data_IF_341097924857
#
_entry.id   IF_341097924857
#
_cell.length_a   1.000
_cell.length_b   1.000
_cell.length_c   1.000
_cell.angle_alpha   90.00
_cell.angle_beta   90.00
_cell.angle_gamma   90.00
#
_symmetry.space_group_name_H-M   'P 1'
#
loop_
_entity.id
_entity.type
_entity.pdbx_description
1 polymer ?
#
# COMPACT_ATOMS: atom_id res chain seq x y z
N UNK A 1 -20.15 -14.81 -4.96
CA UNK A 1 -19.79 -14.25 -3.11
C UNK A 1 -21.34 -13.65 -3.26
N UNK A 2 -22.39 -13.86 -1.98
CA UNK A 2 -23.44 -13.03 -2.26
C UNK A 2 -23.01 -11.31 -1.54
N UNK A 3 -24.08 -10.19 -1.69
CA UNK A 3 -24.01 -9.11 -1.01
C UNK A 3 -23.86 -9.48 -0.04
N UNK A 4 -24.76 -10.07 0.91
CA UNK A 4 -24.71 -10.71 2.32
C UNK A 4 -23.24 -10.70 3.15
N UNK A 5 -22.49 -11.56 2.17
CA UNK A 5 -21.10 -11.86 2.96
C UNK A 5 -20.22 -10.89 2.63
N UNK A 6 -20.18 -9.47 1.67
CA UNK A 6 -19.56 -8.69 1.96
C UNK A 6 -19.63 -7.39 2.84
N UNK A 7 -20.93 -7.49 2.84
CA UNK A 7 -21.30 -6.34 3.80
C UNK A 7 -21.15 -6.83 5.19
N UNK A 8 -20.83 -8.68 5.55
CA UNK A 8 -20.35 -8.37 7.07
C UNK A 8 -18.89 -8.05 7.39
N UNK A 9 -18.17 -7.64 6.73
CA UNK A 9 -16.95 -6.53 6.84
C UNK A 9 -16.74 -5.36 6.67
N UNK A 10 -18.50 -4.54 6.51
CA UNK A 10 -18.66 -3.40 6.18
C UNK A 10 -18.78 -2.95 7.60
N UNK A 11 -19.03 -1.23 7.78
CA UNK A 11 -20.03 -0.85 8.72
C UNK A 11 -20.70 -0.11 8.10
N UNK A 12 -22.35 -1.27 8.28
CA UNK A 12 -23.14 -0.87 7.57
C UNK A 12 -24.33 -0.34 8.64
N UNK A 13 -24.98 0.97 7.95
CA UNK A 13 -25.82 1.75 8.99
C UNK A 13 -27.32 1.06 8.25
N UNK A 14 -27.66 0.71 7.24
CA UNK A 14 -29.09 -0.08 7.04
C UNK A 14 -29.11 -0.93 5.63
N UNK A 15 -29.98 -1.31 5.74
CA UNK A 15 -30.12 -2.53 4.53
C UNK A 15 -31.16 -2.67 3.99
N UNK A 16 -31.34 -2.04 2.27
CA UNK A 16 -32.80 -1.89 1.80
C UNK A 16 -32.74 -2.68 0.79
N UNK A 17 -34.30 -4.31 0.95
CA UNK A 17 -34.25 -5.03 -0.19
C UNK A 17 -33.55 -6.17 0.39
N UNK A 18 -33.17 -7.26 -0.84
CA UNK A 18 -32.83 -8.38 0.15
C UNK A 18 -31.10 -9.00 -0.95
N UNK A 19 -30.07 -8.81 0.26
CA UNK A 19 -28.94 -9.14 -0.05
C UNK A 19 -28.50 -10.30 -0.64
N UNK A 20 -29.46 -11.41 -0.85
CA UNK A 20 -29.13 -12.62 -0.89
C UNK A 20 -28.56 -12.37 -2.28
N UNK A 21 -28.39 -11.16 -3.08
CA UNK A 21 -27.86 -11.81 -4.69
C UNK A 21 -26.56 -11.26 -4.73
N UNK A 22 -26.24 -12.32 -5.81
CA UNK A 22 -24.42 -12.62 -6.29
C UNK A 22 -23.75 -11.09 -6.81
N UNK A 23 -22.99 -10.82 -6.31
CA UNK A 23 -21.84 -10.15 -7.12
C UNK A 23 -20.92 -10.52 -7.82
N UNK A 24 -20.47 -10.39 -9.01
CA UNK A 24 -19.67 -10.42 -9.72
C UNK A 24 -18.39 -9.61 -10.06
N UNK A 25 -18.87 -8.86 -9.52
CA UNK A 25 -17.98 -7.51 -9.65
C UNK A 25 -18.36 -5.97 -8.68
N UNK A 26 -17.22 -5.57 -8.74
CA UNK A 26 -17.45 -4.08 -7.94
C UNK A 26 -17.23 -2.92 -8.94
N UNK A 27 -18.29 -2.14 -8.71
CA UNK A 27 -17.57 -0.86 -9.98
C UNK A 27 -17.92 0.53 -9.22
N UNK A 28 -17.42 1.58 -8.94
CA UNK A 28 -17.65 2.76 -8.56
C UNK A 28 -17.42 3.85 -9.41
N UNK A 29 -17.92 3.68 -10.91
CA UNK A 29 -18.26 4.77 -12.29
C UNK A 29 -19.27 3.88 -12.86
N UNK A 30 -20.80 4.64 -12.92
CA UNK A 30 -21.79 4.13 -13.31
C UNK A 30 -21.85 4.00 -14.73
N UNK A 31 -20.48 4.54 -15.48
CA UNK A 31 -20.51 4.48 -16.64
C UNK A 31 -19.69 2.98 -17.22
N UNK A 32 -19.22 2.57 -15.92
CA UNK A 32 -18.24 1.09 -16.26
C UNK A 32 -18.97 -0.15 -15.86
N UNK A 33 -20.29 0.02 -14.98
CA UNK A 33 -21.03 -1.11 -14.34
C UNK A 33 -21.25 -2.25 -15.44
N UNK A 34 -20.57 -3.65 -15.07
CA UNK A 34 -21.76 -4.51 -15.59
C UNK A 34 -22.56 -5.18 -15.02
N UNK A 35 -23.66 -6.10 -15.60
CA UNK A 35 -24.28 -6.64 -15.07
C UNK A 35 -24.08 -7.53 -14.15
N UNK A 36 -24.20 -7.53 -12.83
CA UNK A 36 -23.77 -8.17 -11.48
C UNK A 36 -23.07 -7.46 -10.51
N UNK A 37 -22.44 -6.24 -10.95
CA UNK A 37 -21.58 -5.49 -10.20
C UNK A 37 -22.21 -4.69 -9.14
N UNK A 38 -21.47 -4.62 -8.20
CA UNK A 38 -22.17 -3.88 -6.83
C UNK A 38 -21.47 -2.69 -7.41
N UNK A 39 -22.56 -1.97 -7.38
CA UNK A 39 -22.37 -0.25 -7.23
C UNK A 39 -21.66 0.83 -5.93
N UNK A 40 -20.62 1.19 -5.84
CA UNK A 40 -20.54 2.16 -4.71
C UNK A 40 -20.56 3.86 -5.30
N UNK A 41 -21.44 4.07 -5.04
CA UNK A 41 -22.18 5.43 -5.08
C UNK A 41 -20.98 6.76 -4.27
N UNK A 42 -19.38 6.80 -4.78
CA UNK A 42 -18.49 7.69 -4.18
C UNK A 42 -19.00 8.91 -4.33
N UNK A 43 -18.41 9.77 -3.18
CA UNK A 43 -19.21 11.39 -3.54
C UNK A 43 -17.83 12.35 -4.41
N UNK A 44 -18.17 12.73 -5.49
CA UNK A 44 -17.17 12.94 -6.27
C UNK A 44 -17.02 14.39 -5.37
N UNK A 45 -15.87 14.95 -5.77
CA UNK A 45 -15.24 16.64 -5.40
C UNK A 45 -16.83 17.43 -6.09
N UNK A 46 -17.20 16.83 -7.23
CA UNK A 46 -18.76 18.05 -7.26
C UNK A 46 -20.02 17.49 -7.86
N UNK A 47 -20.04 16.50 -7.09
CA UNK A 47 -21.63 15.70 -7.25
C UNK A 47 -21.82 14.56 -6.26
N UNK A 48 -22.88 14.51 -5.58
CA UNK A 48 -23.27 13.36 -4.76
C UNK A 48 -23.44 12.23 -5.50
N UNK A 49 -22.81 10.88 -4.97
CA UNK A 49 -22.73 9.84 -5.53
C UNK A 49 -24.16 8.96 -6.06
N UNK A 50 -24.84 9.64 -4.78
CA UNK A 50 -25.94 8.77 -5.12
C UNK A 50 -27.25 9.62 -6.57
N UNK A 51 -26.81 10.31 -7.13
CA UNK A 51 -27.33 10.50 -7.86
C UNK A 51 -27.16 9.48 -9.13
N UNK A 52 -26.47 8.99 -9.32
CA UNK A 52 -25.70 7.65 -9.89
C UNK A 52 -26.10 6.33 -9.86
N UNK A 53 -27.25 6.29 -8.78
CA UNK A 53 -27.81 4.70 -8.72
C UNK A 53 -28.43 4.05 -9.01
N UNK A 54 -29.55 5.04 -9.96
CA UNK A 54 -30.35 4.82 -10.91
C UNK A 54 -30.04 4.32 -12.31
N UNK A 55 -29.28 5.00 -12.87
CA UNK A 55 -28.10 4.91 -13.69
C UNK A 55 -26.89 3.53 -13.85
N UNK A 56 -26.48 2.90 -12.40
CA UNK A 56 -25.96 1.88 -12.35
C UNK A 56 -27.28 0.73 -12.12
N UNK A 57 -28.20 0.84 -11.32
CA UNK A 57 -29.31 0.04 -12.23
C UNK A 57 -29.49 0.31 -13.61
N UNK A 58 -29.76 0.55 -14.09
CA UNK A 58 -30.24 0.50 -15.66
C UNK A 58 -28.74 -0.15 -16.21
N UNK A 59 -27.55 -0.33 -16.01
CA UNK A 59 -26.67 -0.49 -16.58
C UNK A 59 -26.89 -2.41 -15.96
N UNK A 60 -27.41 -2.63 -15.15
CA UNK A 60 -27.44 -3.66 -13.96
C UNK A 60 -26.78 -4.25 -13.10
N UNK A 61 -26.63 -3.58 -12.53
CA UNK A 61 -25.66 -3.33 -10.90
C UNK A 61 -26.74 -4.11 -9.87
N UNK A 62 -26.03 -5.03 -9.38
CA UNK A 62 -27.18 -5.94 -8.54
C UNK A 62 -27.49 -5.15 -7.01
N UNK A 63 -26.79 -4.23 -6.92
CA UNK A 63 -26.96 -3.92 -5.92
C UNK A 63 -26.13 -2.32 -5.81
N UNK A 64 -26.70 -1.10 -4.57
CA UNK A 64 -25.88 -0.27 -4.59
C UNK A 64 -25.14 0.54 -3.09
N UNK A 65 -24.21 0.77 -3.11
CA UNK A 65 -23.60 1.29 -1.72
C UNK A 65 -23.76 2.68 -1.44
N UNK A 66 -24.40 3.36 -0.71
CA UNK A 66 -24.65 5.09 -0.71
C UNK A 66 -24.17 5.20 0.50
N UNK A 67 -24.10 6.46 0.79
CA UNK A 67 -23.70 7.48 2.35
C UNK A 67 -25.49 7.70 2.96
N UNK A 68 -26.45 7.86 2.54
CA UNK A 68 -27.73 7.84 3.21
C UNK A 68 -28.71 8.47 1.72
N UNK A 69 -30.47 8.12 2.50
CA UNK A 69 -30.85 8.71 1.34
C UNK A 69 -31.62 7.51 0.53
N UNK A 70 -31.22 6.06 0.88
CA UNK A 70 -32.32 5.06 0.05
C UNK A 70 -33.78 5.51 0.02
N UNK A 71 -34.43 5.04 -1.01
CA UNK A 71 -36.13 4.63 -1.39
C UNK A 71 -35.68 3.31 -1.22
N UNK A 72 -37.05 2.91 -1.44
CA UNK A 72 -37.84 1.86 -1.33
C UNK A 72 -37.31 1.19 -2.63
N UNK A 73 -35.95 0.29 -3.11
CA UNK A 73 -36.14 -0.33 -4.52
C UNK A 73 -36.27 -1.70 -4.46
N UNK A 74 -36.64 -2.46 -5.90
CA UNK A 74 -36.57 -3.51 -5.57
C UNK A 74 -35.06 -4.53 -5.75
N UNK A 75 -34.13 -3.21 -5.80
CA UNK A 75 -32.85 -4.11 -5.65
C UNK A 75 -31.68 -3.27 -4.81
N UNK A 76 -30.95 -4.51 -3.48
CA UNK A 76 -30.58 -3.63 -2.58
C UNK A 76 -29.65 -2.53 -2.77
N UNK A 77 -30.16 -1.95 -1.60
CA UNK A 77 -29.28 -0.71 -1.02
C UNK A 77 -28.53 -0.95 -0.11
N UNK A 78 -26.99 -0.57 0.17
CA UNK A 78 -26.56 -0.62 1.58
C UNK A 78 -26.38 0.69 2.01
N UNK A 79 -26.61 1.61 3.34
CA UNK A 79 -26.18 2.70 3.59
C UNK A 79 -24.93 2.61 4.87
N UNK A 80 -24.37 3.28 4.49
CA UNK A 80 -22.64 3.10 4.79
C UNK A 80 -22.40 4.64 5.67
N UNK A 81 -21.52 4.84 6.22
CA UNK A 81 -21.28 6.40 6.80
C UNK A 81 -19.60 6.68 5.77
N UNK A 82 -19.33 5.91 5.09
CA UNK A 82 -18.24 6.16 4.14
C UNK A 82 -18.51 5.35 3.19
N UNK A 83 -18.86 5.62 1.80
CA UNK A 83 -18.86 4.35 0.88
C UNK A 83 -17.23 3.96 0.29
N UNK A 84 -16.31 4.98 0.32
CA UNK A 84 -14.85 4.82 0.44
C UNK A 84 -14.52 3.73 0.63
N UNK A 85 -14.68 3.64 2.35
CA UNK A 85 -14.21 2.90 3.16
C UNK A 85 -15.00 1.27 2.97
N UNK A 86 -16.13 1.21 2.51
CA UNK A 86 -16.88 0.16 2.31
C UNK A 86 -16.47 -0.44 1.15
N UNK A 87 -16.38 0.62 -0.38
CA UNK A 87 -15.43 0.23 -1.00
C UNK A 87 -14.10 -1.10 -0.97
N UNK A 88 -13.27 -0.57 -0.01
CA UNK A 88 -12.06 -1.16 0.21
C UNK A 88 -12.39 -2.49 0.78
N UNK A 89 -13.09 -2.33 1.43
CA UNK A 89 -13.67 -3.35 2.59
C UNK A 89 -14.07 -4.45 1.73
N UNK A 90 -15.19 -4.37 0.83
CA UNK A 90 -15.95 -5.12 -0.26
C UNK A 90 -14.85 -5.34 -1.37
N UNK A 91 -13.44 -4.81 -1.57
CA UNK A 91 -12.58 -5.23 -2.45
C UNK A 91 -11.80 -6.40 -2.00
N UNK A 92 -11.58 -6.28 -0.58
CA UNK A 92 -10.48 -7.24 0.20
C UNK A 92 -11.05 -8.44 0.45
N UNK A 93 -12.62 -8.26 0.65
CA UNK A 93 -13.65 -9.37 0.83
C UNK A 93 -13.53 -10.42 -0.29
N UNK A 94 -13.81 -9.82 -1.22
CA UNK A 94 -14.24 -9.90 -2.70
C UNK A 94 -13.11 -10.89 -3.31
N UNK A 95 -11.98 -10.49 -3.47
CA UNK A 95 -10.90 -10.66 -4.17
C UNK A 95 -10.27 -11.71 -2.51
N UNK A 96 -10.70 -12.22 -1.73
CA UNK A 96 -10.25 -12.99 -0.82
C UNK A 96 -9.09 -12.99 0.14
N UNK A 97 -9.32 -11.54 -0.05
CA UNK A 97 -7.67 -10.88 1.18
C UNK A 97 -6.49 -11.42 0.18
N UNK A 98 -5.79 -11.24 -0.79
CA UNK A 98 -4.94 -11.24 -1.41
C UNK A 98 -3.73 -11.07 -0.75
N UNK A 99 -3.39 -10.77 -0.49
CA UNK A 99 -2.09 -9.55 0.34
C UNK A 99 -1.79 -11.00 1.64
N UNK A 100 -2.64 -11.12 2.35
CA UNK A 100 -2.13 -11.97 3.17
C UNK A 100 -1.31 -13.92 2.35
N UNK A 101 -1.79 -13.80 1.42
CA UNK A 101 -0.83 -15.01 0.81
C UNK A 101 0.71 -14.62 -0.38
N UNK A 102 0.91 -13.12 0.23
CA UNK A 102 2.01 -12.71 -0.55
C UNK A 102 3.05 -12.14 0.15
N UNK A 103 3.79 -11.85 0.17
CA UNK A 103 5.06 -11.06 0.72
C UNK A 103 4.93 -9.62 0.25
N UNK A 104 4.05 -8.85 0.69
CA UNK A 104 4.31 -7.37 0.51
C UNK A 104 4.80 -6.37 0.86
N UNK A 105 5.66 -5.47 0.61
CA UNK A 105 6.36 -4.38 0.61
C UNK A 105 5.99 -3.14 0.09
N UNK A 106 5.52 -2.25 0.90
CA UNK A 106 4.85 -0.81 0.34
C UNK A 106 5.75 0.30 0.75
N UNK A 107 6.19 1.14 0.24
CA UNK A 107 6.70 2.11 -0.22
C UNK A 107 5.79 3.57 -0.02
N UNK A 108 5.92 4.81 0.73
CA UNK A 108 5.62 5.75 0.67
C UNK A 108 6.85 7.01 0.75
N UNK A 109 6.54 8.52 0.78
CA UNK A 109 7.16 9.08 0.72
C UNK A 109 7.18 10.49 -0.66
N UNK A 110 7.79 11.47 -0.55
CA UNK A 110 7.36 12.30 -1.92
C UNK A 110 8.30 11.78 -2.88
N UNK A 111 9.39 11.57 -2.80
CA UNK A 111 10.88 11.20 -3.84
C UNK A 111 11.12 9.67 -3.63
N UNK A 112 11.35 8.83 -4.82
CA UNK A 112 12.43 7.51 -4.83
C UNK A 112 11.30 6.69 -4.34
N UNK A 113 9.67 6.49 -4.20
CA UNK A 113 9.53 5.25 -4.54
C UNK A 113 9.26 4.56 -5.35
N UNK A 114 9.06 4.92 -6.51
CA UNK A 114 9.26 4.15 -8.07
C UNK A 114 11.05 3.47 -7.89
N UNK A 115 12.13 4.20 -7.61
CA UNK A 115 13.57 4.03 -7.36
C UNK A 115 13.45 3.09 -6.46
N UNK A 116 12.76 3.28 -4.93
CA UNK A 116 12.77 1.47 -4.41
C UNK A 116 12.05 0.77 -4.63
N UNK A 117 10.98 0.63 -5.54
CA UNK A 117 10.10 -0.58 -6.02
C UNK A 117 11.28 -1.26 -6.86
N UNK A 118 12.24 -0.65 -7.58
CA UNK A 118 12.66 -1.40 -8.43
C UNK A 118 13.89 -2.30 -8.23
N UNK A 119 14.95 -1.31 -7.15
CA UNK A 119 15.51 -1.50 -6.51
C UNK A 119 15.18 -3.11 -5.91
N UNK A 120 14.23 -2.98 -4.92
CA UNK A 120 13.50 -4.14 -4.21
C UNK A 120 13.06 -5.81 -5.34
N UNK A 121 12.38 -5.06 -6.13
CA UNK A 121 12.31 -6.00 -7.34
C UNK A 121 13.67 -6.74 -7.80
N UNK A 122 14.19 -6.16 -8.05
CA UNK A 122 15.65 -6.48 -8.40
C UNK A 122 16.47 -7.61 -7.17
N UNK A 123 16.27 -7.29 -6.41
CA UNK A 123 16.79 -8.31 -4.95
C UNK A 123 16.45 -9.05 -5.34
N UNK A 124 15.13 -9.05 -5.02
CA UNK A 124 14.10 -10.43 -4.84
C UNK A 124 14.20 -11.36 -5.79
N UNK A 125 13.82 -10.93 -7.65
CA UNK A 125 14.16 -11.12 -8.83
C UNK A 125 15.95 -12.03 -8.42
N UNK A 126 16.94 -11.80 -7.59
CA UNK A 126 18.33 -11.73 -7.47
C UNK A 126 18.31 -12.99 -6.66
N UNK A 127 16.89 -13.02 -5.72
CA UNK A 127 16.88 -14.21 -4.79
C UNK A 127 16.30 -15.01 -5.34
N UNK A 128 15.75 -15.16 -6.25
CA UNK A 128 14.99 -16.20 -7.27
C UNK A 128 13.41 -16.20 -7.12
N UNK A 129 13.04 -15.56 -6.41
CA UNK A 129 11.70 -15.22 -6.23
C UNK A 129 10.89 -14.12 -7.59
N UNK A 130 9.21 -14.97 -7.32
CA UNK A 130 8.64 -14.37 -8.52
C UNK A 130 7.94 -13.22 -8.15
N UNK A 131 7.83 -12.14 -8.57
CA UNK A 131 8.08 -11.00 -8.64
C UNK A 131 6.47 -10.48 -8.78
N UNK A 132 6.39 -9.26 -8.19
CA UNK A 132 4.87 -8.21 -8.47
C UNK A 132 5.50 -7.04 -8.53
N UNK A 133 5.18 -5.97 -9.29
CA UNK A 133 5.57 -4.58 -8.79
C UNK A 133 4.33 -3.60 -9.23
N UNK A 134 3.71 -2.74 -8.24
CA UNK A 134 3.03 -1.58 -8.55
C UNK A 134 3.05 -0.57 -8.30
N UNK A 135 3.83 0.38 -9.23
CA UNK A 135 3.62 1.83 -9.26
C UNK A 135 3.93 2.13 -10.65
N UNK A 136 4.55 3.99 -10.53
CA UNK A 136 4.18 4.71 -11.66
C UNK A 136 4.33 4.42 -12.87
N UNK A 137 5.37 3.40 -13.18
CA UNK A 137 6.09 2.93 -14.23
C UNK A 137 4.92 1.33 -14.87
N UNK A 138 4.09 1.21 -14.86
CA UNK A 138 3.15 0.17 -14.73
C UNK A 138 3.20 -0.55 -13.72
N UNK A 139 2.44 -1.94 -13.64
CA UNK A 139 1.80 -2.90 -13.23
C UNK A 139 2.86 -3.61 -13.93
N UNK A 140 3.37 -4.71 -12.96
CA UNK A 140 4.50 -5.41 -13.52
C UNK A 140 3.76 -7.18 -12.64
N UNK A 141 3.45 -8.31 -13.39
CA UNK A 141 3.24 -9.32 -13.04
C UNK A 141 4.75 -10.58 -13.52
N UNK A 142 5.62 -10.79 -12.84
CA UNK A 142 5.93 -11.45 -13.77
C UNK A 142 6.90 -11.26 -14.36
N UNK A 143 6.71 -11.42 -15.74
CA UNK A 143 7.29 -10.58 -17.00
C UNK A 143 5.97 -9.66 -17.55
N UNK A 144 5.48 -10.02 -17.31
CA UNK A 144 4.14 -8.97 -17.84
C UNK A 144 4.22 -7.56 -17.34
N UNK A 145 4.27 -6.27 -18.27
CA UNK A 145 4.21 -5.02 -17.47
C UNK A 145 2.52 -4.54 -18.44
N UNK A 146 1.77 -3.57 -17.24
CA UNK A 146 0.39 -3.50 -17.87
C UNK A 146 0.83 -1.98 -17.71
N UNK A 147 0.18 -1.08 -18.58
CA UNK A 147 0.08 0.31 -18.53
C UNK A 147 -0.59 0.81 -16.66
N UNK A 148 0.18 2.09 -15.88
CA UNK A 148 -0.64 1.96 -15.01
C UNK A 148 -1.02 3.41 -15.03
N UNK A 149 -2.59 3.51 -14.80
CA UNK A 149 -3.29 4.72 -15.10
C UNK A 149 -2.91 5.39 -13.70
N UNK A 150 -2.57 5.24 -12.63
CA UNK A 150 -2.44 5.30 -11.22
C UNK A 150 -0.84 5.50 -10.96
N UNK A 151 -0.22 5.45 -9.97
CA UNK A 151 1.20 5.29 -9.13
C UNK A 151 0.51 4.30 -8.18
N UNK A 152 -0.78 4.33 -7.34
CA UNK A 152 -1.25 3.22 -6.85
C UNK A 152 -2.76 3.20 -7.57
N UNK A 153 -3.35 1.75 -8.00
CA UNK A 153 -4.61 1.55 -8.63
C UNK A 153 -6.00 2.05 -7.40
N UNK A 154 -6.90 2.21 -7.75
CA UNK A 154 -8.04 2.14 -7.02
C UNK A 154 -8.13 0.58 -6.45
N UNK A 155 -8.99 0.59 -5.38
CA UNK A 155 -8.72 -0.93 -4.48
C UNK A 155 -9.40 -1.93 -5.30
N UNK A 156 -10.41 -1.50 -5.69
CA UNK A 156 -10.94 -3.34 -6.47
C UNK A 156 -9.93 -3.35 -7.11
N UNK A 157 -9.29 -2.85 -7.78
CA UNK A 157 -8.18 -3.43 -9.00
C UNK A 157 -6.54 -3.68 -8.21
N UNK A 158 -6.82 -2.78 -7.21
CA UNK A 158 -4.90 -3.46 -6.35
C UNK A 158 -5.82 -4.97 -5.93
N UNK A 159 -6.68 -4.94 -4.96
CA UNK A 159 -6.97 -6.12 -4.75
C UNK A 159 -7.18 -7.25 -5.97
N UNK A 160 -7.60 -7.57 -6.90
CA UNK A 160 -7.86 -7.64 -8.56
C UNK A 160 -6.07 -8.42 -8.92
N UNK A 161 -5.47 -6.96 -8.83
CA UNK A 161 -3.62 -7.37 -9.50
C UNK A 161 -3.26 -8.11 -8.35
N UNK A 162 -2.98 -7.90 -6.98
CA UNK A 162 -2.99 -9.14 -6.16
C UNK A 162 -3.17 -10.54 -5.65
N UNK A 163 -4.85 -10.74 -6.41
CA UNK A 163 -5.23 -11.93 -6.38
C UNK A 163 -4.82 -12.80 -7.35
N UNK A 164 -4.84 -11.71 -8.72
CA UNK A 164 -3.82 -12.37 -9.76
C UNK A 164 -2.63 -12.52 -9.57
N UNK A 165 -1.62 -11.96 -9.08
CA UNK A 165 -0.17 -12.12 -8.97
C UNK A 165 -0.43 -13.73 -7.87
N UNK A 166 -0.60 -13.53 -6.99
CA UNK A 166 -0.96 -14.95 -5.82
C UNK A 166 -1.82 -16.05 -6.82
N UNK A 167 -2.45 -15.80 -7.69
CA UNK A 167 -3.15 -17.05 -8.63
C UNK A 167 -1.67 -17.64 -9.33
N UNK A 168 -0.94 -16.57 -10.29
CA UNK A 168 0.12 -17.47 -10.97
C UNK A 168 1.25 -17.49 -10.19
N UNK A 169 1.04 -17.33 -8.72
CA UNK A 169 2.35 -17.89 -8.28
C UNK A 169 3.59 -16.79 -7.56
N UNK A 170 3.28 -15.81 -7.85
CA UNK A 170 4.22 -14.29 -7.69
C UNK A 170 4.42 -14.64 -5.90
N UNK A 171 5.51 -14.49 -5.39
CA UNK A 171 5.96 -14.58 -4.32
C UNK A 171 6.06 -12.97 -2.99
N UNK A 172 6.50 -12.37 -4.26
CA UNK A 172 7.32 -10.91 -3.51
C UNK A 172 6.37 -9.73 -4.06
N UNK A 173 5.62 -9.01 -3.57
CA UNK A 173 5.45 -7.73 -4.34
C UNK A 173 6.13 -6.14 -3.53
N UNK A 174 6.47 -5.80 -4.56
CA UNK A 174 6.88 -3.83 -4.12
C UNK A 174 5.67 -2.97 -4.63
N UNK A 175 5.17 -2.39 -3.53
CA UNK A 175 4.08 -1.06 -3.92
C UNK A 175 4.67 0.12 -3.69
N UNK A 176 3.70 1.35 -4.96
CA UNK A 176 3.96 2.62 -4.20
C UNK A 176 2.77 2.84 -3.89
N UNK A 177 2.88 3.05 -2.49
CA UNK A 177 1.88 3.82 -1.72
C UNK A 177 1.46 5.34 -1.89
N UNK A 178 0.97 5.83 -2.62
CA UNK A 178 0.94 7.35 -2.80
C UNK A 178 0.36 8.04 -1.91
N UNK A 179 0.46 9.16 -1.18
CA UNK A 179 -0.40 9.90 -0.06
C UNK A 179 -2.11 10.22 -0.86
N UNK A 180 -1.99 10.43 -1.73
CA UNK A 180 -3.53 10.15 -2.53
C UNK A 180 -4.35 9.01 -2.29
N UNK A 181 -3.56 7.82 -2.63
CA UNK A 181 -4.14 6.37 -2.17
C UNK A 181 -4.59 5.75 -1.09
N UNK A 182 -3.51 6.72 -0.40
CA UNK A 182 -4.10 6.52 1.49
C UNK A 182 -4.79 7.72 2.03
N UNK A 183 -5.23 8.26 1.29
CA UNK A 183 -6.10 9.33 1.69
C UNK A 183 -7.65 8.95 1.32
N UNK A 184 -7.52 8.32 0.38
CA UNK A 184 -8.85 8.39 -0.78
C UNK A 184 -8.81 6.17 -0.29
N UNK A 185 -8.02 6.28 0.80
CA UNK A 185 -8.34 4.66 1.31
C UNK A 185 -8.10 3.49 0.55
N UNK A 186 -7.45 3.68 -1.04
CA UNK A 186 -7.19 2.42 -1.86
C UNK A 186 -6.30 1.20 -1.82
N UNK A 187 -5.51 1.95 -0.52
CA UNK A 187 -4.69 0.83 0.19
C UNK A 187 -5.31 0.06 1.18
N UNK A 188 -6.64 0.49 1.63
CA UNK A 188 -7.19 0.32 2.93
C UNK A 188 -7.10 -1.41 2.71
N UNK A 189 -7.04 -2.04 3.95
CA UNK A 189 -6.94 -3.48 3.85
C UNK A 189 -5.41 -3.94 3.35
N UNK A 190 -4.92 -3.93 2.83
CA UNK A 190 -3.40 -4.17 2.52
C UNK A 190 -2.48 -4.01 3.47
N UNK A 191 -2.80 -5.91 3.42
CA UNK A 191 -1.43 -6.33 4.68
C UNK A 191 0.23 -6.63 4.09
N UNK A 192 0.72 -5.92 4.75
CA UNK A 192 2.35 -5.89 4.46
C UNK A 192 3.07 -6.55 5.54
N UNK A 193 4.16 -7.03 4.84
CA UNK A 193 4.94 -7.49 5.74
C UNK A 193 6.08 -6.22 6.20
N UNK A 194 6.43 -5.58 4.98
CA UNK A 194 7.35 -4.36 4.95
C UNK A 194 6.50 -3.16 4.72
N UNK A 195 6.89 -1.90 5.65
CA UNK A 195 6.14 -0.84 5.11
C UNK A 195 7.60 0.39 5.18
N UNK A 196 7.93 0.81 4.25
CA UNK A 196 8.74 2.14 3.76
C UNK A 196 8.47 3.36 3.46
N UNK A 197 9.61 4.00 4.50
CA UNK A 197 9.14 5.51 4.40
C UNK A 197 10.55 6.46 4.02
N UNK A 198 10.65 7.05 2.55
CA UNK A 198 11.44 7.68 1.80
C UNK A 198 11.95 8.66 2.09
N UNK A 199 11.24 10.14 2.64
CA UNK A 199 11.23 11.17 2.56
C UNK A 199 10.24 12.36 2.52
N UNK A 200 9.92 12.94 3.16
CA UNK A 200 9.26 13.76 3.05
C UNK A 200 9.53 15.64 2.43
N UNK A 201 8.78 16.48 1.40
CA UNK A 201 9.03 17.20 0.85
C UNK A 201 8.41 17.78 0.08
N UNK A 202 8.21 19.28 -0.06
CA UNK A 202 6.69 19.79 -0.60
C UNK A 202 6.41 19.60 -1.56
N UNK A 203 4.96 18.95 -2.16
CA UNK A 203 4.31 18.59 -3.11
C UNK A 203 3.07 18.39 -2.76
N UNK A 204 2.16 18.16 -3.91
CA UNK A 204 0.67 18.10 -3.64
C UNK A 204 0.14 18.23 -2.86
N UNK A 205 0.57 19.82 -2.26
CA UNK A 205 -0.50 21.07 -1.78
C UNK A 205 -1.63 21.21 -2.16
N UNK A 206 -2.01 21.21 -3.40
CA UNK A 206 -3.08 21.27 -4.46
C UNK A 206 -4.40 20.37 -3.86
N UNK A 207 -3.67 19.45 -3.38
CA UNK A 207 -4.57 18.14 -2.78
C UNK A 207 -5.07 18.23 -1.29
N UNK A 208 -3.65 18.18 -0.98
CA UNK A 208 -3.57 17.94 0.99
C UNK A 208 -4.21 19.24 1.47
N UNK A 209 -3.89 20.66 0.67
CA UNK A 209 -4.10 21.66 1.62
C UNK A 209 -2.77 22.48 2.15
N UNK A 210 -2.05 21.36 2.85
CA UNK A 210 -0.99 21.85 3.33
C UNK A 210 0.07 20.30 3.94
N UNK A 211 1.27 20.62 4.70
CA UNK A 211 2.42 19.91 4.58
C UNK A 211 1.73 19.13 5.76
N UNK A 212 1.83 19.17 6.94
CA UNK A 212 0.64 18.78 7.91
C UNK A 212 0.15 17.52 7.63
N UNK A 213 -1.27 17.63 6.69
CA UNK A 213 -2.22 16.78 6.13
C UNK A 213 -1.96 15.86 4.90
N UNK A 214 -0.51 16.39 4.46
CA UNK A 214 0.02 15.40 3.59
C UNK A 214 0.97 14.57 4.44
N UNK A 215 1.79 14.43 5.36
CA UNK A 215 1.95 14.17 6.04
C UNK A 215 1.37 12.85 6.56
N UNK A 216 0.06 13.61 7.49
CA UNK A 216 -0.88 12.87 8.37
C UNK A 216 -1.03 11.77 7.08
N UNK A 217 -1.11 11.96 5.28
CA UNK A 217 -1.77 10.94 4.66
C UNK A 217 -1.20 9.79 4.66
N UNK A 218 0.39 10.11 4.40
CA UNK A 218 1.34 9.17 4.15
C UNK A 218 1.57 8.50 5.97
N UNK A 219 1.47 8.84 6.64
CA UNK A 219 1.32 8.24 8.25
C UNK A 219 0.14 7.36 8.50
N UNK A 220 -0.67 7.20 7.79
CA UNK A 220 -2.27 6.03 7.67
C UNK A 220 -1.09 4.61 7.57
N UNK A 221 -0.40 4.54 6.47
CA UNK A 221 0.56 3.47 6.11
C UNK A 221 1.19 2.49 7.33
N UNK A 222 1.46 3.36 8.62
CA UNK A 222 2.52 3.34 9.16
C UNK A 222 1.34 2.83 10.96
N UNK A 223 0.23 3.96 11.09
CA UNK A 223 -0.29 3.51 12.09
C UNK A 223 -1.72 3.02 12.48
N UNK A 224 -1.63 2.04 11.87
CA UNK A 224 -3.00 0.99 11.95
C UNK A 224 -4.01 1.75 11.34
N UNK A 225 -4.54 3.16 10.77
CA UNK A 225 -5.53 3.59 10.11
C UNK A 225 -5.70 2.92 8.87
N UNK A 226 -4.83 2.11 7.79
CA UNK A 226 -4.87 1.69 6.69
C UNK A 226 -5.50 0.01 7.00
N UNK A 227 -6.26 -0.01 7.73
CA UNK A 227 -6.49 -1.27 8.28
C UNK A 227 -6.21 -2.66 9.56
N UNK A 228 -7.01 -3.01 9.61
CA UNK A 228 -6.47 -4.44 10.89
C UNK A 228 -5.75 -5.18 9.87
N UNK A 229 -4.21 -5.65 10.80
CA UNK A 229 -3.32 -6.23 10.18
C UNK A 229 -3.52 -7.95 11.07
N UNK A 230 -3.18 -9.21 10.48
CA UNK A 230 -3.08 -10.31 10.74
C UNK A 230 -1.53 -10.51 11.05
N UNK A 231 -0.54 -9.52 9.62
CA UNK A 231 0.40 -9.80 9.68
C UNK A 231 1.10 -9.05 10.79
N UNK A 232 2.74 -9.64 11.24
CA UNK A 232 3.46 -8.84 11.85
C UNK A 232 4.55 -7.80 10.89
N UNK A 233 4.23 -6.23 10.74
CA UNK A 233 5.03 -5.34 9.65
C UNK A 233 6.09 -4.78 10.24
N UNK A 234 7.10 -4.49 9.76
CA UNK A 234 8.40 -3.91 10.09
C UNK A 234 8.46 -2.55 8.93
N UNK A 235 8.59 -1.45 9.97
CA UNK A 235 8.62 -0.04 9.30
C UNK A 235 10.31 0.20 9.00
N UNK A 236 10.72 0.15 7.83
CA UNK A 236 12.04 0.46 7.59
C UNK A 236 11.56 2.63 7.06
N UNK A 237 12.63 3.05 8.11
CA UNK A 237 12.40 4.64 7.98
C UNK A 237 13.71 5.16 7.59
N UNK A 238 13.77 6.09 7.09
CA UNK A 238 14.92 6.97 6.38
C UNK A 238 15.45 7.70 7.55
N UNK A 239 15.88 7.47 8.37
CA UNK A 239 16.48 8.74 9.68
C UNK A 239 17.10 9.95 9.41
N UNK A 240 17.52 10.08 8.34
CA UNK A 240 18.29 11.20 7.89
C UNK A 240 16.60 12.45 7.31
N UNK A 241 15.43 11.98 7.49
CA UNK A 241 14.74 12.69 7.11
C UNK A 241 14.00 13.60 8.39
N UNK A 242 13.58 14.68 8.12
CA UNK A 242 13.56 15.36 9.24
C UNK A 242 11.93 15.02 10.21
N UNK A 243 10.86 14.31 9.43
CA UNK A 243 9.60 13.78 9.53
C UNK A 243 10.00 12.11 9.72
N UNK A 244 10.91 11.58 10.38
CA UNK A 244 11.52 10.08 10.61
C UNK A 244 10.93 10.14 12.00
N UNK A 245 10.93 10.87 13.21
CA UNK A 245 11.12 10.94 14.34
C UNK A 245 9.00 10.70 14.29
N UNK A 246 8.50 11.61 13.78
CA UNK A 246 6.80 11.08 13.39
C UNK A 246 6.41 10.10 12.26
N UNK A 247 7.07 9.48 11.54
CA UNK A 247 7.01 8.05 11.11
C UNK A 247 7.58 6.89 12.15
N UNK A 248 8.14 7.24 12.78
CA UNK A 248 8.59 6.10 13.64
C UNK A 248 7.69 6.20 14.85
N UNK A 249 7.28 7.11 15.55
CA UNK A 249 6.17 7.45 16.50
C UNK A 249 4.85 6.96 15.76
N UNK A 250 4.23 6.65 14.56
CA UNK A 250 3.26 6.03 14.16
C UNK A 250 3.46 4.81 13.86
N UNK A 251 4.60 3.99 13.33
CA UNK A 251 4.86 2.89 13.25
C UNK A 251 4.98 1.96 14.62
N UNK A 252 5.03 2.76 16.12
CA UNK A 252 4.81 2.51 17.18
C UNK A 252 3.57 2.51 17.47
N UNK A 253 2.74 3.14 17.54
CA UNK A 253 1.23 3.16 17.08
C UNK A 253 0.75 2.12 16.20
N UNK A 254 0.93 1.82 15.52
CA UNK A 254 0.73 0.75 14.41
C UNK A 254 0.87 -0.67 14.92
N UNK A 255 1.98 -0.80 15.86
CA UNK A 255 2.40 -2.10 16.62
C UNK A 255 3.50 -2.52 15.30
N UNK A 256 4.34 -1.89 14.70
CA UNK A 256 5.44 -2.07 14.04
C UNK A 256 6.79 -2.12 14.49
N UNK A 257 7.69 -3.28 14.85
CA UNK A 257 9.37 -2.58 14.51
C UNK A 257 9.62 -1.87 13.46
N UNK A 258 11.13 -1.03 14.20
CA UNK A 258 11.19 -0.38 13.13
C UNK A 258 12.64 -0.81 13.01
N UNK A 259 13.37 -0.32 11.49
CA UNK A 259 14.38 -0.43 11.59
C UNK A 259 15.04 0.82 10.82
N UNK A 260 15.90 1.49 11.20
CA UNK A 260 15.95 3.12 10.66
C UNK A 260 17.48 2.99 9.63
N UNK A 261 17.38 3.54 8.84
CA UNK A 261 18.31 3.96 7.79
C UNK A 261 18.57 4.74 7.40
N UNK A 262 19.77 5.04 7.94
CA UNK A 262 20.43 6.70 7.95
C UNK A 262 22.09 6.44 7.81
N UNK A 263 22.60 7.88 7.36
CA UNK A 263 23.89 8.43 7.41
C UNK A 263 24.40 8.81 8.66
N UNK A 264 24.15 8.71 9.92
CA UNK A 264 24.60 9.03 11.01
C UNK A 264 24.19 7.42 12.24
N UNK A 265 25.53 7.37 12.89
CA UNK A 265 25.54 6.50 14.08
C UNK A 265 24.31 6.17 14.68
N UNK A 266 22.73 6.84 14.84
CA UNK A 266 22.50 6.28 15.24
C UNK A 266 20.98 5.79 14.69
N UNK A 267 21.66 4.90 13.51
CA UNK A 267 20.85 3.75 12.76
C UNK A 267 21.13 3.09 13.28
N UNK A 268 20.14 1.33 12.40
CA UNK A 268 20.59 0.34 12.85
C UNK A 268 21.47 -0.13 11.63
N UNK A 269 21.03 0.59 10.27
CA UNK A 269 21.77 0.61 9.02
C UNK A 269 22.61 2.09 8.98
N UNK A 270 23.70 1.92 8.55
CA UNK A 270 23.93 3.14 8.20
C UNK A 270 24.84 3.22 7.04
N UNK A 271 24.54 4.30 5.67
CA UNK A 271 25.12 4.38 4.73
C UNK A 271 26.62 4.78 5.11
N UNK A 272 27.88 4.15 5.69
CA UNK A 272 29.06 4.91 5.91
C UNK A 272 30.11 5.33 4.81
N UNK A 273 30.02 4.44 3.62
CA UNK A 273 30.78 5.40 2.27
C UNK A 273 30.32 5.53 1.11
N UNK A 274 29.97 6.57 0.61
CA UNK A 274 29.50 6.79 -0.87
C UNK A 274 30.66 7.47 -2.17
N UNK A 275 30.84 6.71 -3.23
CA UNK A 275 32.11 7.12 -3.98
C UNK A 275 31.45 7.05 -4.78
N UNK A 276 31.72 8.00 -6.02
CA UNK A 276 31.69 7.83 -7.40
C UNK A 276 32.73 7.53 -7.82
N UNK A 277 32.25 6.25 -9.01
CA UNK A 277 32.68 5.82 -9.84
C UNK A 277 32.82 5.90 -10.69
N UNK A 278 33.69 5.51 -11.94
CA UNK A 278 33.69 5.52 -13.86
C UNK A 278 32.21 4.66 -14.21
N UNK A 279 31.87 3.34 -13.53
CA UNK A 279 30.72 2.87 -13.94
C UNK A 279 29.07 2.83 -12.97
N UNK A 280 29.65 3.61 -11.73
CA UNK A 280 28.47 3.78 -11.07
C UNK A 280 28.55 4.89 -9.65
N UNK A 281 27.54 4.45 -8.58
CA UNK A 281 28.00 4.92 -7.53
C UNK A 281 28.36 3.50 -6.61
N UNK A 282 29.46 3.35 -5.88
CA UNK A 282 29.81 2.70 -5.11
C UNK A 282 29.40 2.86 -3.25
N UNK A 283 28.59 2.30 -3.47
CA UNK A 283 27.76 2.57 -1.69
C UNK A 283 28.28 1.14 -0.62
N UNK A 284 28.79 1.40 0.15
CA UNK A 284 29.26 0.81 1.46
C UNK A 284 27.79 0.95 2.80
N UNK A 285 27.61 -0.11 3.15
CA UNK A 285 26.73 -0.17 4.39
C UNK A 285 27.50 -0.87 5.54
N UNK A 286 27.36 -0.16 6.47
CA UNK A 286 27.58 -0.65 7.60
C UNK A 286 26.30 -1.15 8.46
N UNK A 287 26.05 -2.74 8.07
CA UNK A 287 24.77 -2.82 9.39
C UNK A 287 25.45 -3.52 10.62
N UNK A 288 24.75 -2.69 11.65
CA UNK A 288 24.84 -2.87 12.99
C UNK A 288 24.06 -4.34 12.85
N UNK A 289 24.13 -5.59 14.24
CA UNK A 289 22.93 -6.18 14.16
C UNK A 289 22.17 -6.00 14.34
N UNK A 290 21.17 -6.24 13.25
CA UNK A 290 19.33 -5.75 13.11
C UNK A 290 18.42 -5.91 14.72
N UNK A 291 18.50 -5.25 15.34
CA UNK A 291 18.01 -5.57 16.41
C UNK A 291 16.89 -4.45 16.66
N UNK A 292 15.74 -5.42 15.75
CA UNK A 292 14.37 -4.71 15.92
C UNK A 292 13.92 -4.84 17.24
N UNK A 293 13.86 -3.41 17.67
CA UNK A 293 12.98 -2.83 19.31
C UNK A 293 11.70 -3.04 18.82
N UNK A 294 10.67 -3.78 19.43
CA UNK A 294 9.45 -3.46 19.73
C UNK A 294 8.84 -3.28 21.30
N UNK A 295 7.61 -2.50 21.56
CA UNK A 295 7.81 -2.39 22.63
C UNK A 295 6.77 -3.48 23.46
N UNK A 296 6.53 -4.15 23.22
CA UNK A 296 6.01 -5.57 23.38
C UNK A 296 6.80 -7.17 22.71
N UNK A 297 7.90 -7.33 23.26
CA UNK A 297 9.42 -7.98 22.98
C UNK A 297 8.68 -9.01 22.42
N UNK A 298 9.06 -8.76 20.79
CA UNK A 298 9.08 -10.28 19.87
C UNK A 298 9.82 -10.18 18.59
N UNK A 299 10.85 -9.77 18.38
CA UNK A 299 11.41 -10.84 16.94
C UNK A 299 12.45 -10.33 17.10
N UNK A 300 13.57 -11.47 17.55
CA UNK A 300 14.84 -11.95 17.72
C UNK A 300 15.63 -13.05 16.16
N UNK A 301 15.80 -12.40 15.18
CA UNK A 301 16.67 -13.01 14.71
C UNK A 301 18.12 -13.26 15.32
N UNK A 302 18.37 -14.21 15.18
CA UNK A 302 19.64 -15.08 15.78
C UNK A 302 20.70 -13.73 15.03
N UNK A 303 21.46 -13.18 15.81
CA UNK A 303 22.57 -12.12 15.01
C UNK A 303 23.09 -13.38 13.97
N UNK A 304 23.44 -13.12 12.84
CA UNK A 304 24.40 -13.25 11.98
C UNK A 304 25.53 -12.61 12.39
N UNK A 305 26.34 -13.37 13.18
CA UNK A 305 27.65 -13.44 13.65
C UNK A 305 28.57 -12.12 13.18
N UNK A 306 28.68 -10.99 13.86
CA UNK A 306 29.54 -10.15 13.21
C UNK A 306 28.98 -8.50 12.28
N UNK A 307 28.36 -7.82 12.71
CA UNK A 307 28.15 -6.49 11.95
C UNK A 307 29.47 -6.53 10.55
N UNK A 308 28.52 -6.10 9.47
CA UNK A 308 29.52 -6.21 8.69
C UNK A 308 29.60 -5.29 7.18
N UNK A 309 30.38 -4.84 6.36
CA UNK A 309 30.04 -3.90 5.50
C UNK A 309 29.60 -5.20 4.10
N UNK A 310 28.75 -4.11 3.74
CA UNK A 310 28.25 -4.73 2.47
C UNK A 310 28.31 -3.36 1.95
N UNK A 311 29.10 -4.09 0.28
CA UNK A 311 29.86 -3.22 -0.63
C UNK A 311 29.25 -3.31 -2.03
N UNK A 312 28.86 -2.48 -2.43
CA UNK A 312 28.13 -3.05 -3.79
C UNK A 312 28.29 -1.54 -4.93
N UNK A 313 27.76 -1.66 -6.21
CA UNK A 313 28.36 -1.08 -7.37
C UNK A 313 26.41 -0.78 -7.95
N UNK A 314 25.93 0.82 -7.22
CA UNK A 314 24.77 1.10 -8.08
C UNK A 314 24.87 1.31 -9.60
N UNK A 315 24.37 1.28 -10.59
CA UNK A 315 24.19 1.97 -11.89
C UNK A 315 23.85 3.34 -11.78
N UNK A 316 23.27 3.72 -10.62
CA UNK A 316 22.59 5.08 -10.40
C UNK A 316 23.18 5.82 -9.67
N UNK A 317 23.43 7.22 -9.95
CA UNK A 317 24.48 8.39 -9.42
C UNK A 317 23.74 8.98 -7.89
N UNK A 318 24.23 9.68 -7.28
CA UNK A 318 23.84 10.67 -6.30
C UNK A 318 23.32 9.78 -4.49
N UNK A 319 23.45 10.38 -3.66
CA UNK A 319 23.83 10.02 -2.09
C UNK A 319 22.05 9.93 -1.62
N UNK A 320 21.26 10.36 -2.37
CA UNK A 320 19.89 10.00 -2.40
C UNK A 320 19.48 8.30 -2.73
N UNK A 321 20.28 8.24 -3.63
CA UNK A 321 20.14 6.73 -4.52
C UNK A 321 20.66 5.48 -3.52
N UNK A 322 21.81 6.14 -2.96
CA UNK A 322 22.71 5.10 -2.23
C UNK A 322 21.68 4.65 -0.56
N UNK A 323 20.71 6.01 -0.15
CA UNK A 323 19.81 5.74 0.94
C UNK A 323 18.84 4.60 0.35
N UNK A 324 17.86 4.67 -1.29
CA UNK A 324 17.18 4.41 -1.43
C UNK A 324 17.73 2.41 -1.82
N UNK A 325 18.71 2.41 -1.75
CA UNK A 325 19.30 1.40 -2.31
C UNK A 325 19.63 0.97 -0.59
N UNK A 326 19.85 1.29 0.22
CA UNK A 326 19.87 0.85 1.33
C UNK A 326 18.41 0.56 3.01
N UNK A 327 17.35 1.45 2.26
CA UNK A 327 15.96 1.24 2.39
C UNK A 327 15.73 -0.25 1.54
N UNK A 328 15.42 -0.75 0.26
CA UNK A 328 15.51 -1.44 -0.62
C UNK A 328 16.04 -2.89 0.26
N UNK A 329 17.25 -2.95 0.72
CA UNK A 329 17.92 -3.80 1.28
C UNK A 329 18.06 -4.18 2.51
N UNK A 330 17.11 -3.12 3.39
CA UNK A 330 16.71 -3.25 4.56
C UNK A 330 15.09 -3.91 4.21
N UNK A 331 14.67 -3.46 3.77
CA UNK A 331 13.06 -3.96 3.26
C UNK A 331 13.45 -5.38 2.61
N UNK A 332 14.86 -5.73 2.19
CA UNK A 332 14.49 -7.39 1.49
C UNK A 332 14.81 -8.05 2.77
N UNK A 333 15.68 -7.47 3.82
CA UNK A 333 16.41 -8.62 4.69
C UNK A 333 15.89 -9.22 5.87
N UNK A 334 14.58 -7.78 6.46
CA UNK A 334 13.42 -7.83 7.37
C UNK A 334 11.92 -9.13 6.85
#
# INVERSE_FOLDING_TARGET
MTLRDLIGEMDVAAVHGDPAVSVEGLALDSRRVRRGDLFFALAGLRQDGGAFVDAAFAAGACGAVITRGATASRTPVIEVEDPRLALAQAACSFHGHPSRALTVVAVTGTNGKTTFTWMLESIFRAAGLRTGRIGTTGYRIDDETRPAPFTTPEAPELQGLLREMADVGVQAVALEASSHALAQRRTYGLECDVVAFTNLTQDHLDYHGNMEAYLDAKLMLFDGRNGARAKRAVAVVNADDPSAARVIAAAARGGMAVVRVGTRQASELVVDELKILREGLGVRFMAGALEASTPRGGWRQPPRRGGGNIDFVLPLLGRYNGINAALAGAAALA
#
